data_IF_905972344578
#
_entry.id   IF_905972344578
#
_cell.length_a   1.000
_cell.length_b   1.000
_cell.length_c   1.000
_cell.angle_alpha   90.00
_cell.angle_beta   90.00
_cell.angle_gamma   90.00
#
_symmetry.space_group_name_H-M   'P 1'
#
loop_
_entity.id
_entity.type
_entity.pdbx_description
1 polymer ?
#
# COMPACT_ATOMS: atom_id res chain seq x y z
N UNK A 1 11.63 14.78 4.99
CA UNK A 1 10.84 14.21 3.95
C UNK A 1 10.59 13.36 3.99
N UNK A 2 8.89 12.89 4.06
CA UNK A 2 8.43 11.68 4.45
C UNK A 2 8.51 10.67 3.06
N UNK A 3 9.21 9.71 3.47
CA UNK A 3 9.39 8.17 2.41
C UNK A 3 7.75 7.90 2.60
N UNK A 4 7.46 8.34 1.37
CA UNK A 4 5.88 7.75 1.35
C UNK A 4 5.45 5.82 0.94
N UNK A 5 4.59 5.35 2.43
CA UNK A 5 4.41 3.66 2.00
C UNK A 5 3.44 3.83 1.09
N UNK A 6 3.74 2.59 0.09
CA UNK A 6 3.09 2.03 -0.73
C UNK A 6 2.30 1.01 -0.87
N UNK A 7 1.72 0.62 -0.93
CA UNK A 7 0.81 -0.83 -0.86
C UNK A 7 0.39 -0.82 -2.83
N UNK A 8 1.16 -2.19 -3.42
CA UNK A 8 1.23 -2.68 -4.85
C UNK A 8 0.20 -4.06 -4.84
N UNK A 9 -1.23 -3.40 -5.23
CA UNK A 9 -1.87 -4.94 -5.83
C UNK A 9 -2.07 -5.52 -6.80
N UNK A 10 -1.21 -6.72 -6.91
CA UNK A 10 -1.60 -7.38 -8.84
C UNK A 10 -2.94 -7.20 -9.46
N UNK A 11 -3.81 -7.47 -8.00
CA UNK A 11 -5.41 -6.78 -9.03
C UNK A 11 -5.94 -6.20 -8.22
N UNK A 12 -7.18 -5.12 -8.63
CA UNK A 12 -7.72 -3.96 -8.42
C UNK A 12 -8.31 -4.53 -6.85
N UNK A 13 -7.83 -3.91 -5.73
CA UNK A 13 -8.28 -4.19 -4.46
C UNK A 13 -9.76 -3.95 -4.18
N UNK A 14 -10.58 -4.43 -3.50
CA UNK A 14 -11.50 -4.16 -2.68
C UNK A 14 -11.18 -2.46 -2.80
N UNK A 15 -13.01 -1.84 -2.41
CA UNK A 15 -12.90 -0.63 -2.38
C UNK A 15 -12.43 -0.22 -0.84
N UNK A 16 -13.05 -0.82 0.05
CA UNK A 16 -12.45 -0.58 1.31
C UNK A 16 -10.97 -0.18 2.01
N UNK A 17 -10.24 -1.20 0.84
CA UNK A 17 -8.56 -0.72 1.02
C UNK A 17 -8.20 0.82 1.07
N UNK A 18 -9.02 1.18 0.02
CA UNK A 18 -9.08 3.18 0.29
C UNK A 18 -8.69 3.80 1.27
N UNK A 19 -9.25 3.01 2.72
CA UNK A 19 -9.55 3.76 3.59
C UNK A 19 -7.60 3.90 4.31
N UNK A 20 -7.02 3.09 3.82
CA UNK A 20 -5.53 3.10 3.70
C UNK A 20 -5.46 4.39 3.54
N UNK A 21 -5.91 5.87 2.45
CA UNK A 21 -4.98 6.61 2.10
C UNK A 21 -5.10 8.13 2.99
N UNK A 22 -6.44 7.49 4.07
CA UNK A 22 -6.70 8.42 5.24
C UNK A 22 -5.38 8.41 6.19
N UNK A 23 -4.81 7.76 6.37
CA UNK A 23 -3.26 7.33 6.91
C UNK A 23 -2.02 7.55 6.22
N UNK A 24 -1.97 8.83 4.97
CA UNK A 24 -1.07 8.80 3.83
C UNK A 24 -0.51 7.52 3.21
N UNK A 25 -0.72 6.67 3.11
CA UNK A 25 -0.45 5.20 2.59
C UNK A 25 -1.16 5.25 1.25
N UNK A 26 -0.34 4.92 0.09
CA UNK A 26 -0.21 5.03 -1.02
C UNK A 26 -1.00 3.68 -1.76
N UNK A 27 -1.95 3.45 -2.71
CA UNK A 27 -2.69 2.46 -3.35
C UNK A 27 -2.15 2.18 -4.54
N UNK A 28 -1.46 1.26 -5.17
CA UNK A 28 -1.33 0.98 -6.52
C UNK A 28 -1.65 -0.26 -7.11
N UNK A 29 -2.17 -0.63 -8.17
CA UNK A 29 -2.74 -1.49 -8.67
C UNK A 29 -2.08 -2.36 -9.87
N UNK A 30 -1.74 -2.94 -10.45
CA UNK A 30 -0.82 -3.71 -11.70
C UNK A 30 -2.31 -3.60 -12.72
N UNK A 31 -3.55 -3.74 -12.52
CA UNK A 31 -4.56 -3.95 -13.37
C UNK A 31 -5.65 -2.43 -12.80
N UNK A 32 -6.14 -2.24 -14.44
CA UNK A 32 -7.02 -1.10 -14.41
C UNK A 32 -7.80 -1.18 -12.73
N UNK A 33 -7.87 0.31 -12.30
CA UNK A 33 -8.57 0.13 -11.09
C UNK A 33 -8.89 1.88 -10.62
N UNK A 34 -10.24 1.97 -10.55
CA UNK A 34 -11.11 3.31 -10.76
C UNK A 34 -10.11 3.99 -9.71
N UNK A 35 -10.05 3.50 -8.64
CA UNK A 35 -9.37 4.07 -7.12
C UNK A 35 -7.88 3.43 -6.78
N UNK A 36 -7.44 3.13 -7.23
CA UNK A 36 -5.59 3.09 -7.35
C UNK A 36 -4.89 3.92 -8.47
N UNK A 37 -3.70 4.04 -7.86
CA UNK A 37 -2.83 4.31 -9.25
C UNK A 37 -2.14 2.95 -9.91
N UNK A 38 -2.55 3.29 -11.31
CA UNK A 38 -2.38 1.78 -12.00
C UNK A 38 -1.01 2.45 -12.65
N UNK A 39 -0.01 1.20 -12.18
CA UNK A 39 1.26 1.00 -12.53
C UNK A 39 2.14 -0.02 -13.69
N UNK A 40 2.21 -0.15 -14.81
CA UNK A 40 2.55 -1.39 -15.35
C UNK A 40 3.95 -1.79 -14.83
N UNK A 41 4.02 -3.45 -15.17
CA UNK A 41 5.24 -4.08 -14.22
C UNK A 41 6.15 -3.60 -14.18
N UNK A 42 6.18 -2.87 -15.84
CA UNK A 42 7.87 -2.49 -16.83
C UNK A 42 7.90 -1.31 -15.91
N UNK A 43 7.16 -0.53 -15.46
CA UNK A 43 7.24 0.50 -14.33
C UNK A 43 7.36 0.61 -12.66
N UNK A 44 7.31 -0.32 -12.71
CA UNK A 44 7.55 -0.71 -11.11
C UNK A 44 9.08 0.01 -10.68
N UNK A 45 10.60 -1.02 -11.45
CA UNK A 45 11.45 -0.34 -10.60
C UNK A 45 11.82 1.22 -10.63
N UNK A 46 11.37 1.89 -11.14
CA UNK A 46 11.10 2.96 -11.26
C UNK A 46 10.42 4.00 -10.15
N UNK A 47 8.63 3.50 -10.20
CA UNK A 47 8.26 3.24 -8.99
C UNK A 47 8.59 3.60 -7.49
N UNK A 48 9.51 2.11 -7.20
CA UNK A 48 9.70 1.90 -6.00
C UNK A 48 10.67 2.76 -5.36
N UNK A 49 11.49 3.77 -6.20
CA UNK A 49 13.25 3.76 -6.08
C UNK A 49 13.25 4.81 -4.84
N UNK A 50 12.39 5.67 -4.57
CA UNK A 50 12.25 6.27 -3.05
C UNK A 50 10.80 5.91 -2.34
N UNK A 51 10.37 5.08 -2.35
CA UNK A 51 9.02 4.48 -1.37
C UNK A 51 9.72 3.21 -0.77
N UNK A 52 8.82 3.67 0.64
CA UNK A 52 8.59 1.83 1.25
C UNK A 52 7.62 1.39 0.81
N UNK A 53 7.90 0.27 -0.12
CA UNK A 53 7.11 -0.80 -0.74
C UNK A 53 6.09 -2.11 -0.45
N UNK A 54 5.07 -2.12 -0.31
CA UNK A 54 4.57 -3.48 -0.10
C UNK A 54 3.53 -4.09 -0.96
N UNK A 55 4.15 -5.53 -1.63
CA UNK A 55 3.73 -6.29 -2.65
C UNK A 55 2.28 -7.05 -1.77
N UNK A 56 1.10 -6.86 -2.24
CA UNK A 56 -0.16 -7.20 -1.49
C UNK A 56 -0.08 -8.40 -2.46
N UNK A 57 -0.51 -9.75 -1.78
CA UNK A 57 -1.00 -10.80 -2.29
C UNK A 57 -0.10 -11.52 -3.72
N UNK A 58 1.24 -11.13 -4.11
CA UNK A 58 2.20 -11.68 -4.77
C UNK A 58 3.43 -12.15 -4.32
N UNK A 59 3.99 -12.73 -3.54
CA UNK A 59 4.85 -13.25 -3.01
C UNK A 59 6.19 -13.35 -3.90
N UNK A 60 5.92 -14.13 -5.10
CA UNK A 60 7.08 -14.39 -6.40
C UNK A 60 7.26 -12.23 -6.68
N UNK A 61 6.78 -11.82 -6.88
CA UNK A 61 6.93 -10.30 -7.02
C UNK A 61 7.16 -9.68 -6.30
N UNK A 62 7.08 -9.37 -5.26
CA UNK A 62 8.08 -9.27 -3.99
C UNK A 62 8.97 -9.64 -3.40
N UNK A 63 9.40 -10.76 -3.81
CA UNK A 63 10.82 -11.73 -3.60
C UNK A 63 11.75 -11.10 -4.84
N UNK A 64 10.88 -11.02 -6.32
CA UNK A 64 12.03 -10.55 -7.25
C UNK A 64 12.43 -9.10 -7.27
N UNK A 65 11.17 -8.02 -6.81
CA UNK A 65 12.00 -6.63 -6.72
C UNK A 65 12.41 -6.30 -5.39
N UNK A 66 12.76 -7.93 -4.29
CA UNK A 66 13.59 -7.35 -3.00
C UNK A 66 12.92 -6.25 -2.03
N UNK A 67 10.88 -6.54 -2.36
CA UNK A 67 10.68 -5.66 -1.18
C UNK A 67 9.63 -6.34 -0.66
N UNK A 68 8.97 -5.53 0.41
CA UNK A 68 7.72 -6.38 1.45
C UNK A 68 7.21 -7.11 1.02
N UNK A 69 6.44 -8.30 1.38
CA UNK A 69 5.59 -9.05 0.96
C UNK A 69 4.47 -9.02 2.45
N UNK A 70 2.87 -8.83 2.15
CA UNK A 70 1.56 -8.51 3.04
C UNK A 70 0.67 -9.81 2.11
N UNK A 71 0.22 -10.58 2.96
CA UNK A 71 -1.37 -11.26 2.62
C UNK A 71 -2.28 -9.84 2.50
N UNK A 72 -3.63 -10.55 1.59
CA UNK A 72 -4.76 -9.68 1.98
C UNK A 72 -4.84 -9.32 3.35
N UNK A 73 -5.04 -10.15 4.38
CA UNK A 73 -5.74 -10.67 5.62
C UNK A 73 -4.58 -10.29 6.28
N UNK A 74 -3.09 -9.86 6.36
CA UNK A 74 -2.24 -9.04 6.96
C UNK A 74 -2.91 -7.60 7.18
N UNK A 75 -2.91 -6.89 5.73
CA UNK A 75 -3.15 -5.81 5.36
C UNK A 75 -4.81 -5.09 5.81
N UNK A 76 -5.46 -6.18 6.16
CA UNK A 76 -6.84 -6.44 6.54
C UNK A 76 -6.74 -5.68 8.30
N UNK A 77 -6.03 -6.64 8.68
CA UNK A 77 -5.43 -6.87 10.52
C UNK A 77 -4.68 -5.22 10.33
N UNK A 78 -4.16 -4.98 9.47
CA UNK A 78 -3.25 -3.61 9.95
C UNK A 78 -4.56 -2.06 9.94
N UNK A 79 -5.45 -2.61 9.17
CA UNK A 79 -6.55 -1.42 8.36
C UNK A 79 -7.50 -1.32 9.62
N UNK A 80 -7.65 -2.75 10.20
CA UNK A 80 -7.99 -2.51 11.51
C UNK A 80 -7.55 -1.92 12.95
N UNK A 81 -6.25 -2.36 12.78
CA UNK A 81 -6.00 -1.51 13.95
C UNK A 81 -5.18 -0.32 13.39
N UNK A 82 -4.89 0.38 12.58
CA UNK A 82 -5.31 1.50 12.21
C UNK A 82 -6.44 2.41 12.70
N UNK A 83 -7.40 1.48 12.41
CA UNK A 83 -9.03 2.57 13.12
C UNK A 83 -9.24 2.81 14.24
N UNK A 84 -8.70 1.40 14.82
CA UNK A 84 -9.21 1.17 15.97
C UNK A 84 -7.89 2.35 17.22
N UNK A 85 -6.37 2.18 17.31
CA UNK A 85 -5.64 2.23 17.75
C UNK A 85 -4.94 3.90 17.30
N UNK A 86 -5.14 4.40 16.19
CA UNK A 86 -4.70 5.53 15.12
C UNK A 86 -5.76 5.82 14.80
N UNK A 87 -6.96 6.69 15.18
CA UNK A 87 -7.87 7.67 15.11
C UNK A 87 -7.10 8.74 14.46
N UNK A 88 -7.94 8.97 12.85
CA UNK A 88 -7.36 10.06 12.54
C UNK A 88 -7.18 11.18 13.10
N UNK A 89 -7.94 11.63 14.00
CA UNK A 89 -7.84 12.76 15.31
C UNK A 89 -6.34 13.05 16.19
N UNK A 90 -5.60 11.52 16.63
CA UNK A 90 -5.28 11.33 17.72
C UNK A 90 -3.65 10.69 17.00
N UNK A 91 -2.92 11.80 16.17
CA UNK A 91 -1.81 11.90 15.88
C UNK A 91 -0.73 13.01 16.20
N UNK A 92 -0.96 13.38 17.85
CA UNK A 92 -0.37 14.15 18.68
C UNK A 92 1.34 14.38 17.86
N UNK A 93 1.83 13.63 17.78
CA UNK A 93 3.64 13.50 17.13
C UNK A 93 4.00 14.17 16.07
N UNK A 94 2.99 14.33 15.20
CA UNK A 94 3.52 15.07 13.81
C UNK A 94 3.46 16.60 13.66
N UNK A 95 3.14 17.09 14.37
CA UNK A 95 3.51 18.75 14.70
C UNK A 95 5.04 19.10 15.10
#
# INVERSE_FOLDING_TARGET
MEIPLAFIFRRCPPRYYLELRLWGIRLASLSPCPWAEEINEDQLPEYIKDKFVVIVGDKALAKRLEVAYATYKEVERFLDYLKKELSPVYMPYLQ
#
